data_IF_834035139639
#
_entry.id   IF_834035139639
#
_cell.length_a   1.000
_cell.length_b   1.000
_cell.length_c   1.000
_cell.angle_alpha   90.00
_cell.angle_beta   90.00
_cell.angle_gamma   90.00
#
_symmetry.space_group_name_H-M   'P 1'
#
loop_
_entity.id
_entity.type
_entity.pdbx_description
1 polymer ?
#
# COMPACT_ATOMS: atom_id res chain seq x y z
N UNK A 1 -14.99 5.72 20.23
CA UNK A 1 -15.83 3.59 19.97
C UNK A 1 -14.74 3.14 19.98
N UNK A 2 -14.16 2.51 20.56
CA UNK A 2 -12.49 1.72 20.06
C UNK A 2 -12.99 0.84 19.54
N UNK A 3 -14.23 0.23 19.48
CA UNK A 3 -14.13 -1.74 18.81
C UNK A 3 -14.89 -1.08 17.46
N UNK A 4 -15.16 -0.16 17.63
CA UNK A 4 -15.80 0.48 15.97
C UNK A 4 -14.42 0.45 14.75
N UNK A 5 -13.10 1.43 15.61
CA UNK A 5 -12.32 1.61 15.00
C UNK A 5 -11.20 0.61 14.75
N UNK A 6 -11.06 -0.33 15.40
CA UNK A 6 -10.66 -2.09 15.59
C UNK A 6 -11.46 -2.45 14.27
N UNK A 7 -12.54 -2.42 14.22
CA UNK A 7 -13.73 -3.25 13.20
C UNK A 7 -13.09 -2.47 11.72
N UNK A 8 -12.95 -1.28 11.47
CA UNK A 8 -12.27 -0.52 10.52
C UNK A 8 -11.63 -0.92 10.40
N UNK A 9 -10.44 -0.53 11.07
CA UNK A 9 -9.04 -0.86 10.56
C UNK A 9 -8.70 -2.49 9.63
N UNK A 10 -9.37 -3.19 10.54
CA UNK A 10 -9.87 -4.51 10.12
C UNK A 10 -10.11 -4.59 8.75
N UNK A 11 -11.52 -4.37 8.79
CA UNK A 11 -12.27 -4.48 7.23
C UNK A 11 -11.50 -3.48 6.11
N UNK A 12 -11.04 -2.12 6.25
CA UNK A 12 -9.84 -1.81 5.85
C UNK A 12 -8.83 -2.29 5.20
N UNK A 13 -7.96 -2.70 6.22
CA UNK A 13 -7.05 -3.76 5.60
C UNK A 13 -7.15 -5.09 4.83
N UNK A 14 -8.40 -6.00 5.28
CA UNK A 14 -9.07 -6.76 3.90
C UNK A 14 -9.26 -6.32 2.89
N UNK A 15 -10.15 -5.11 2.46
CA UNK A 15 -10.34 -4.54 1.66
C UNK A 15 -9.22 -3.96 0.76
N UNK A 16 -8.09 -3.12 0.72
CA UNK A 16 -6.85 -3.18 0.68
C UNK A 16 -6.36 -4.34 0.29
N UNK A 17 -6.02 -5.54 0.79
CA UNK A 17 -5.18 -6.63 0.33
C UNK A 17 -6.42 -7.43 -0.66
N UNK A 18 -7.58 -7.26 -0.49
CA UNK A 18 -9.16 -7.67 -1.43
C UNK A 18 -8.09 -6.78 -3.01
N UNK A 19 -8.38 -5.37 -3.09
CA UNK A 19 -7.96 -4.36 -4.37
C UNK A 19 -6.41 -4.96 -4.76
N UNK A 20 -5.21 -4.99 -4.43
CA UNK A 20 -4.29 -5.34 -4.35
C UNK A 20 -4.61 -6.94 -5.30
N UNK A 21 -4.81 -7.62 -4.54
CA UNK A 21 -5.10 -8.80 -5.94
C UNK A 21 -5.68 -8.52 -6.93
N UNK A 22 -6.41 -7.27 -7.07
CA UNK A 22 -6.86 -7.38 -8.68
C UNK A 22 -6.28 -6.03 -9.43
N UNK A 23 -5.03 -6.16 -8.91
CA UNK A 23 -4.26 -5.08 -9.30
C UNK A 23 -4.76 -3.45 -9.49
N UNK A 24 -6.09 -3.22 -8.63
CA UNK A 24 -6.20 -1.91 -8.19
C UNK A 24 -5.97 -0.86 -7.74
N UNK A 25 -4.39 -0.54 -7.81
CA UNK A 25 -3.51 -0.39 -6.79
C UNK A 25 -4.05 1.37 -6.11
N UNK A 26 -4.75 2.22 -7.23
CA UNK A 26 -5.38 3.56 -6.75
C UNK A 26 -6.60 3.10 -5.31
N UNK A 27 -7.60 2.78 -5.51
CA UNK A 27 -8.59 2.00 -4.49
C UNK A 27 -7.58 1.50 -3.46
N UNK A 28 -6.43 0.62 -3.65
CA UNK A 28 -6.36 -0.01 -2.59
C UNK A 28 -5.03 0.90 -1.27
N UNK A 29 -4.30 1.91 -2.38
CA UNK A 29 -3.46 2.88 -1.57
C UNK A 29 -4.88 3.73 -1.04
N UNK A 30 -6.28 3.77 -1.14
CA UNK A 30 -6.61 5.04 -0.08
C UNK A 30 -6.80 4.15 0.70
N UNK A 31 -7.11 3.00 0.74
CA UNK A 31 -7.73 1.71 2.12
C UNK A 31 -6.13 1.65 3.08
N UNK A 32 -5.33 1.94 2.34
CA UNK A 32 -4.26 1.66 3.69
C UNK A 32 -3.90 3.44 3.65
N UNK A 33 -4.38 4.10 3.28
CA UNK A 33 -4.76 5.46 3.70
C UNK A 33 -5.82 5.52 5.22
N UNK A 34 -6.60 4.70 5.15
CA UNK A 34 -7.94 4.68 5.73
C UNK A 34 -7.16 3.99 7.22
N UNK A 35 -6.49 2.84 7.05
CA UNK A 35 -5.88 2.68 8.23
C UNK A 35 -4.60 3.35 8.65
N UNK A 36 -4.20 3.99 8.49
CA UNK A 36 -3.40 4.47 8.89
C UNK A 36 -3.63 5.88 9.97
N UNK A 37 -5.07 6.34 9.05
CA UNK A 37 -5.35 7.37 9.85
C UNK A 37 -6.10 6.72 11.11
N UNK A 38 -7.07 5.34 10.99
CA UNK A 38 -7.89 4.57 12.21
C UNK A 38 -6.93 4.32 13.18
N UNK A 39 -5.64 3.89 12.93
CA UNK A 39 -4.72 3.13 13.19
C UNK A 39 -3.99 4.81 14.60
N UNK A 40 -4.23 5.84 14.05
CA UNK A 40 -3.58 7.22 14.71
C UNK A 40 -5.00 7.63 15.49
N UNK A 41 -6.21 7.32 15.28
CA UNK A 41 -7.26 7.73 16.01
C UNK A 41 -7.49 6.49 17.26
N UNK A 42 -6.81 5.19 17.11
CA UNK A 42 -6.58 4.20 18.34
C UNK A 42 -4.97 4.48 19.23
N UNK A 43 -4.11 4.83 18.30
CA UNK A 43 -3.55 5.50 19.10
C UNK A 43 -3.57 6.12 20.05
N UNK A 44 -3.93 7.39 19.68
CA UNK A 44 -4.23 8.07 20.33
C UNK A 44 -5.18 7.94 21.74
N UNK A 45 -6.04 7.29 21.44
CA UNK A 45 -7.09 6.99 22.45
C UNK A 45 -5.81 6.00 23.47
N UNK A 46 -5.10 5.41 23.68
CA UNK A 46 -4.29 4.44 24.55
C UNK A 46 -4.90 3.61 23.96
N UNK A 47 -5.67 3.16 23.25
CA UNK A 47 -6.41 1.98 22.91
C UNK A 47 -5.35 0.67 22.31
N UNK A 48 -3.92 1.26 21.94
CA UNK A 48 -3.38 0.47 21.57
C UNK A 48 -2.11 0.21 22.85
N UNK A 49 -1.51 -1.03 23.07
CA UNK A 49 -0.58 -1.35 24.00
C UNK A 49 0.75 -1.13 22.57
N UNK A 50 2.17 -0.43 23.29
CA UNK A 50 3.30 -0.03 23.42
C UNK A 50 3.72 -1.63 22.40
N UNK A 51 3.19 -2.84 22.70
CA UNK A 51 3.59 -4.27 21.86
C UNK A 51 2.74 -4.23 20.59
N UNK A 52 1.56 -3.74 20.70
CA UNK A 52 0.77 -3.72 19.70
C UNK A 52 0.70 -2.85 18.88
N UNK A 53 1.42 -1.74 19.33
CA UNK A 53 1.88 -0.64 18.26
C UNK A 53 2.54 -0.95 17.22
N UNK A 54 4.08 -1.63 17.26
CA UNK A 54 4.93 -2.34 16.36
C UNK A 54 4.28 -3.16 15.38
N UNK A 55 3.20 -4.24 15.74
CA UNK A 55 2.48 -5.06 14.91
C UNK A 55 1.71 -4.17 14.17
N UNK A 56 0.39 -2.98 14.28
CA UNK A 56 0.00 -2.36 13.36
C UNK A 56 0.83 -1.52 12.56
N UNK A 57 1.75 -0.86 12.87
CA UNK A 57 2.59 -0.17 12.44
C UNK A 57 3.41 -1.04 11.05
N UNK A 58 3.82 -2.41 11.42
CA UNK A 58 4.31 -3.46 10.36
C UNK A 58 3.06 -3.76 9.48
N UNK A 59 2.16 -4.05 9.77
CA UNK A 59 0.62 -4.37 8.81
C UNK A 59 0.82 -3.20 7.64
N UNK A 60 0.52 -2.17 8.23
CA UNK A 60 0.34 -1.02 7.52
C UNK A 60 1.51 -0.79 6.32
N UNK A 61 3.20 -1.00 6.69
CA UNK A 61 4.07 -0.93 6.32
C UNK A 61 4.00 -1.97 4.53
N UNK A 62 3.60 -2.92 5.36
CA UNK A 62 3.90 -3.95 4.28
C UNK A 62 2.50 -4.18 3.47
N UNK A 63 1.57 -3.58 3.29
CA UNK A 63 0.29 -3.06 2.61
C UNK A 63 0.69 -2.05 1.52
N UNK A 64 1.86 -1.04 2.03
CA UNK A 64 2.21 -0.12 1.48
C UNK A 64 3.40 -0.43 1.03
N UNK A 65 4.33 -1.02 1.24
CA UNK A 65 5.25 -1.73 0.24
C UNK A 65 4.62 -2.60 -0.84
N UNK A 66 3.83 -3.64 -0.54
CA UNK A 66 3.29 -4.32 -1.81
C UNK A 66 2.25 -3.23 -2.84
N UNK A 67 1.71 -1.98 -2.56
CA UNK A 67 0.84 -1.12 -3.23
C UNK A 67 2.13 -0.57 -4.02
N UNK A 68 3.58 0.06 -3.49
CA UNK A 68 4.08 0.64 -4.05
C UNK A 68 5.03 0.08 -5.39
N UNK A 69 4.70 -1.52 -5.10
CA UNK A 69 5.29 -2.72 -5.97
C UNK A 69 4.59 -2.44 -7.11
N UNK A 70 2.93 -3.04 -6.97
CA UNK A 70 2.27 -3.27 -8.03
C UNK A 70 1.95 -2.25 -8.31
N UNK A 71 2.26 -0.54 -7.96
CA UNK A 71 2.36 1.10 -8.98
C UNK A 71 3.28 0.59 -9.81
N UNK A 72 4.80 0.26 -9.56
CA UNK A 72 6.22 0.42 -10.35
C UNK A 72 5.23 -0.71 -11.68
N UNK A 73 5.12 -1.98 -11.15
CA UNK A 73 4.88 -2.96 -12.18
C UNK A 73 3.59 -2.29 -13.07
N UNK A 74 2.54 -1.93 -12.56
CA UNK A 74 1.37 -1.01 -13.36
C UNK A 74 1.73 -0.26 -14.50
N UNK A 75 2.67 0.98 -13.73
CA UNK A 75 3.06 1.96 -14.83
C UNK A 75 4.25 1.05 -15.59
N UNK A 76 5.05 -0.02 -15.57
CA UNK A 76 5.89 -0.42 -16.62
C UNK A 76 5.12 -1.48 -17.63
N UNK A 77 3.96 -2.08 -17.44
CA UNK A 77 2.85 -2.89 -18.31
C UNK A 77 2.55 -1.70 -19.16
N UNK A 78 2.60 -0.49 -18.93
CA UNK A 78 2.18 0.80 -19.69
C UNK A 78 3.26 1.69 -20.41
N UNK A 79 4.50 1.18 -20.61
CA UNK A 79 6.08 1.66 -20.78
C UNK A 79 6.22 3.40 -19.88
N UNK A 80 6.06 3.01 -19.22
CA UNK A 80 6.59 3.69 -18.02
C UNK A 80 6.06 5.15 -18.38
N UNK A 81 4.69 5.57 -18.87
CA UNK A 81 4.02 6.87 -19.94
C UNK A 81 4.13 8.06 -18.81
N UNK A 82 4.91 7.97 -17.41
CA UNK A 82 4.61 9.68 -16.93
C UNK A 82 6.17 9.93 -17.00
N UNK A 83 7.25 8.83 -17.25
CA UNK A 83 8.77 9.34 -17.66
C UNK A 83 8.81 10.44 -18.98
N UNK A 84 8.97 11.56 -19.09
CA UNK A 84 9.12 12.03 -20.60
C UNK A 84 10.33 11.77 -21.08
N UNK A 85 11.35 10.91 -20.73
CA UNK A 85 12.68 10.89 -21.12
C UNK A 85 13.01 9.47 -21.69
N UNK A 86 12.99 9.76 -23.17
CA UNK A 86 12.42 8.46 -23.81
C UNK A 86 13.87 7.30 -23.43
N UNK A 87 15.02 7.96 -23.56
CA UNK A 87 16.47 6.98 -23.13
C UNK A 87 16.25 6.58 -21.61
N UNK A 88 15.73 7.48 -21.19
CA UNK A 88 15.57 6.62 -19.57
C UNK A 88 14.09 5.49 -19.22
N UNK A 89 12.73 5.85 -20.28
CA UNK A 89 12.39 4.72 -20.69
C UNK A 89 12.85 3.50 -20.83
N UNK A 90 13.65 3.50 -22.35
CA UNK A 90 14.36 2.40 -22.59
C UNK A 90 15.25 1.71 -21.88
N UNK A 91 15.96 2.49 -21.13
CA UNK A 91 16.76 1.73 -20.08
C UNK A 91 16.14 0.99 -19.18
N UNK A 92 14.98 1.42 -18.20
CA UNK A 92 14.06 0.78 -17.13
C UNK A 92 13.20 0.02 -18.15
N UNK A 93 13.05 -0.26 -19.15
CA UNK A 93 12.54 -1.50 -19.84
C UNK A 93 13.70 -2.52 -20.30
N UNK A 94 14.66 -2.61 -20.32
CA UNK A 94 15.60 -3.51 -20.81
C UNK A 94 16.42 -3.97 -19.30
N UNK A 95 16.43 -3.60 -18.15
CA UNK A 95 17.10 -3.86 -16.90
C UNK A 95 16.17 -4.98 -16.57
N UNK A 96 14.84 -4.83 -16.82
CA UNK A 96 13.99 -6.52 -16.66
C UNK A 96 13.74 -7.11 -17.58
N UNK A 97 14.35 -7.08 -19.10
CA UNK A 97 14.43 -7.92 -19.67
C UNK A 97 15.88 -8.93 -19.01
N UNK A 98 16.40 -8.20 -18.90
CA UNK A 98 17.90 -9.24 -18.80
C UNK A 98 17.78 -9.67 -16.86
N UNK A 99 16.85 -9.07 -16.11
CA UNK A 99 16.24 -9.85 -14.77
C UNK A 99 15.48 -11.51 -15.26
N UNK A 100 15.08 -11.51 -16.34
CA UNK A 100 13.80 -12.79 -16.71
C UNK A 100 14.45 -13.62 -17.55
#
# INVERSE_FOLDING_TARGET
>A
DQEMLLTLFNDYEREAKRLLKLDLVHPAYDYILKCSHTFNLLDARGAVSVTERAGYLSRIRNLARSVAKEFVEARKRLGFPLIKDEKKRQELLKDDKEEK
#
